data_IF_209686484965
#
_entry.id   IF_209686484965
#
_cell.length_a   1.000
_cell.length_b   1.000
_cell.length_c   1.000
_cell.angle_alpha   90.00
_cell.angle_beta   90.00
_cell.angle_gamma   90.00
#
_symmetry.space_group_name_H-M   'P 1'
#
loop_
_entity.id
_entity.type
_entity.pdbx_description
1 polymer ?
#
# COMPACT_ATOMS: atom_id res chain seq x y z
N UNK A 1 -10.93 -19.83 -7.05
CA UNK A 1 -9.50 -18.86 -6.85
C UNK A 1 -8.36 -19.10 -6.44
N UNK A 2 -7.30 -18.79 -6.86
CA UNK A 2 -5.97 -18.89 -7.03
C UNK A 2 -5.50 -17.59 -6.06
N UNK A 3 -3.95 -17.58 -5.58
CA UNK A 3 -3.74 -16.65 -5.34
C UNK A 3 -2.39 -16.51 -5.50
N UNK A 4 -1.89 -15.66 -6.67
CA UNK A 4 -0.61 -15.23 -6.97
C UNK A 4 0.03 -14.22 -6.31
N UNK A 5 1.39 -14.33 -5.55
CA UNK A 5 3.03 -13.35 -5.20
C UNK A 5 3.76 -12.93 -6.41
N UNK A 6 4.06 -11.53 -6.56
CA UNK A 6 4.69 -11.20 -7.66
C UNK A 6 5.28 -10.06 -6.89
N UNK A 7 7.00 -10.26 -6.46
CA UNK A 7 7.80 -8.95 -6.54
C UNK A 7 8.49 -8.72 -7.46
N UNK A 8 7.92 -7.26 -8.29
CA UNK A 8 8.29 -6.35 -8.97
C UNK A 8 9.21 -5.47 -8.53
N UNK A 9 9.54 -4.88 -9.77
CA UNK A 9 10.51 -3.46 -9.31
C UNK A 9 9.79 -2.47 -9.23
N UNK A 10 10.17 -1.79 -7.90
CA UNK A 10 9.02 -1.02 -7.59
C UNK A 10 8.64 0.26 -8.68
N UNK A 11 9.19 0.85 -9.74
CA UNK A 11 9.04 1.38 -10.64
C UNK A 11 7.99 0.80 -11.74
N UNK A 12 7.63 -0.35 -11.76
CA UNK A 12 6.83 -1.38 -12.58
C UNK A 12 5.36 -1.18 -11.78
N UNK A 13 4.73 -0.77 -10.79
CA UNK A 13 3.62 -0.21 -10.03
C UNK A 13 3.11 0.63 -10.95
N UNK A 14 1.58 0.50 -10.84
CA UNK A 14 0.83 1.25 -11.82
C UNK A 14 0.71 2.29 -11.30
N UNK A 15 0.36 2.57 -9.53
CA UNK A 15 0.41 3.52 -8.74
C UNK A 15 1.34 3.99 -7.98
N UNK A 16 1.12 4.95 -7.03
CA UNK A 16 2.41 5.14 -5.99
C UNK A 16 1.54 4.56 -5.13
N UNK A 17 2.46 3.71 -4.96
CA UNK A 17 2.18 2.26 -3.85
C UNK A 17 3.13 1.47 -3.72
N UNK A 18 3.32 0.74 -2.17
CA UNK A 18 5.07 -0.32 -2.63
C UNK A 18 3.87 -1.66 -2.57
N UNK A 19 2.13 -1.93 -2.44
CA UNK A 19 1.60 -3.12 -2.75
C UNK A 19 0.61 -2.49 -3.77
N UNK A 20 0.41 -3.63 -4.48
CA UNK A 20 -0.82 -3.72 -5.24
C UNK A 20 -1.87 -4.95 -5.86
N UNK A 21 -3.10 -5.17 -5.45
CA UNK A 21 -3.56 -6.57 -5.51
C UNK A 21 -4.62 -6.08 -6.71
N UNK A 22 -5.03 -7.09 -7.74
CA UNK A 22 -5.99 -7.40 -8.77
C UNK A 22 -6.48 -8.60 -8.81
N UNK A 23 -7.45 -8.72 -9.52
CA UNK A 23 -8.61 -9.78 -9.70
C UNK A 23 -8.36 -10.35 -11.05
N UNK A 24 -8.36 -11.28 -11.70
CA UNK A 24 -8.40 -11.29 -13.73
C UNK A 24 -8.47 -13.16 -13.35
N UNK A 25 -9.54 -13.70 -13.85
CA UNK A 25 -9.25 -14.73 -14.27
C UNK A 25 -9.68 -15.76 -13.45
N UNK A 26 -9.92 -15.71 -12.37
CA UNK A 26 -10.10 -16.33 -10.64
C UNK A 26 -9.01 -16.29 -9.79
N UNK A 27 -8.04 -15.52 -10.63
CA UNK A 27 -6.82 -15.35 -9.58
C UNK A 27 -6.70 -14.13 -8.84
N UNK A 28 -6.70 -13.98 -7.65
CA UNK A 28 -6.30 -12.80 -7.25
C UNK A 28 -4.22 -12.73 -6.88
N UNK A 29 -4.08 -11.44 -7.65
CA UNK A 29 -2.60 -11.75 -7.91
C UNK A 29 -2.04 -10.50 -6.68
N UNK A 30 -1.33 -10.10 -6.42
CA UNK A 30 -0.74 -9.31 -5.29
C UNK A 30 0.97 -9.05 -5.42
N UNK A 31 1.06 -7.76 -6.30
CA UNK A 31 2.13 -7.05 -6.98
C UNK A 31 2.84 -6.71 -5.21
N UNK A 32 4.02 -6.59 -4.87
CA UNK A 32 4.61 -6.30 -3.75
C UNK A 32 6.25 -5.35 -4.46
N UNK A 33 6.44 -4.34 -3.99
CA UNK A 33 8.30 -3.47 -4.54
C UNK A 33 9.01 -4.55 -3.40
N UNK A 34 9.87 -5.14 -4.63
CA UNK A 34 11.08 -5.91 -4.89
C UNK A 34 12.15 -4.79 -3.41
N UNK A 35 12.50 -3.87 -3.58
CA UNK A 35 13.17 -3.24 -3.11
C UNK A 35 12.93 -2.74 -1.71
N UNK A 36 12.06 -3.39 -0.88
CA UNK A 36 11.71 -3.06 0.47
C UNK A 36 12.38 -4.39 1.17
N UNK A 37 12.69 -4.08 2.89
CA UNK A 37 12.79 -5.42 3.43
C UNK A 37 12.29 -6.62 3.35
N UNK A 38 12.56 -7.72 4.02
CA UNK A 38 11.72 -8.88 3.93
C UNK A 38 10.63 -9.28 4.47
N UNK A 39 11.01 -8.68 5.53
CA UNK A 39 9.63 -8.22 6.96
C UNK A 39 8.77 -7.51 6.26
N UNK A 40 9.22 -6.43 5.72
CA UNK A 40 8.03 -5.45 4.73
C UNK A 40 7.24 -5.86 3.66
N UNK A 41 8.11 -6.71 3.25
CA UNK A 41 7.28 -7.82 2.31
C UNK A 41 6.19 -9.07 2.84
N UNK A 42 6.63 -9.58 3.37
CA UNK A 42 5.88 -10.28 4.10
C UNK A 42 4.64 -9.26 5.14
N UNK A 43 4.59 -8.03 5.98
CA UNK A 43 3.57 -7.54 6.28
C UNK A 43 2.94 -7.00 5.26
N UNK A 44 3.51 -6.29 4.15
CA UNK A 44 2.62 -5.85 2.52
C UNK A 44 1.48 -7.12 2.00
N UNK A 45 2.27 -8.21 2.20
CA UNK A 45 1.25 -9.72 1.85
C UNK A 45 0.14 -9.32 2.65
N UNK A 46 0.09 -9.58 3.76
CA UNK A 46 -1.05 -9.54 4.55
C UNK A 46 -1.81 -8.14 4.80
N UNK A 47 -1.35 -7.21 3.78
CA UNK A 47 -2.09 -5.98 3.74
C UNK A 47 -2.69 -6.21 2.78
N UNK A 48 -2.14 -6.72 1.83
CA UNK A 48 -2.90 -6.80 -0.02
C UNK A 48 -3.96 -7.90 0.53
N UNK A 49 -3.93 -8.90 0.68
CA UNK A 49 -4.61 -10.11 0.93
C UNK A 49 -5.81 -9.85 2.17
N UNK A 50 -5.64 -8.95 3.02
CA UNK A 50 -6.98 -8.61 3.94
C UNK A 50 -7.45 -7.99 2.99
N UNK A 51 -6.89 -6.94 2.60
CA UNK A 51 -7.92 -5.75 2.22
C UNK A 51 -8.59 -6.33 0.41
N UNK A 52 -8.11 -7.13 -0.01
CA UNK A 52 -8.49 -8.02 -1.42
C UNK A 52 -9.68 -8.66 -0.90
N UNK A 53 -9.34 -9.70 0.23
CA UNK A 53 -10.49 -10.67 0.81
C UNK A 53 -11.55 -10.08 1.21
N UNK A 54 -11.52 -8.24 2.04
CA UNK A 54 -12.81 -7.55 2.36
C UNK A 54 -14.05 -7.11 1.10
N UNK A 55 -12.67 -6.62 0.35
CA UNK A 55 -13.18 -6.40 -0.83
C UNK A 55 -14.05 -7.16 -1.45
N UNK A 56 -13.70 -8.71 -1.93
CA UNK A 56 -13.91 -9.69 -3.17
C UNK A 56 -15.40 -9.85 -1.90
N UNK A 57 -15.37 -9.79 -0.53
CA UNK A 57 -16.84 -10.02 0.68
C UNK A 57 -17.78 -8.99 0.28
N UNK A 58 -17.49 -8.15 -0.12
CA UNK A 58 -18.12 -6.93 -0.12
C UNK A 58 -18.80 -6.64 -1.85
N UNK A 59 -18.65 -7.76 -2.38
CA UNK A 59 -18.68 -7.55 -4.20
C UNK A 59 -18.05 -5.94 -5.05
N UNK A 60 -16.80 -5.64 -3.95
CA UNK A 60 -15.93 -4.69 -4.51
C UNK A 60 -15.17 -5.17 -5.77
N UNK A 61 -15.20 -4.49 -6.81
CA UNK A 61 -14.43 -4.90 -8.20
C UNK A 61 -12.73 -4.65 -7.70
N UNK A 62 -11.75 -5.08 -9.06
CA UNK A 62 -10.82 -4.06 -9.06
C UNK A 62 -10.83 -3.10 -9.91
N UNK A 63 -11.92 -2.95 -10.81
CA UNK A 63 -12.27 -1.83 -11.52
C UNK A 63 -12.66 -0.80 -10.67
N UNK A 64 -13.63 -0.83 -9.80
CA UNK A 64 -13.52 0.04 -8.78
C UNK A 64 -12.58 0.84 -7.91
N UNK A 65 -11.76 -0.30 -7.16
CA UNK A 65 -10.14 0.14 -6.54
C UNK A 65 -9.49 0.97 -7.64
N UNK A 66 -9.19 0.54 -9.26
CA UNK A 66 -8.53 1.37 -9.67
C UNK A 66 -9.11 2.74 -10.22
N UNK A 67 -10.44 2.66 -10.39
CA UNK A 67 -10.78 3.97 -11.22
C UNK A 67 -10.67 4.89 -9.98
N UNK A 68 -10.37 4.91 -8.14
CA UNK A 68 -10.42 5.43 -7.20
C UNK A 68 -8.84 5.50 -7.11
N UNK A 69 -8.14 4.79 -7.30
CA UNK A 69 -6.07 5.10 -7.03
C UNK A 69 -6.37 6.03 -8.34
N UNK A 70 -6.95 5.85 -9.71
CA UNK A 70 -6.39 6.71 -10.59
C UNK A 70 -6.28 8.25 -10.63
N UNK A 71 -8.20 8.02 -10.02
CA UNK A 71 -8.76 9.59 -9.30
C UNK A 71 -7.56 10.37 -8.42
N UNK A 72 -7.12 9.59 -7.46
CA UNK A 72 -6.48 10.01 -6.23
C UNK A 72 -4.67 10.37 -6.98
N UNK A 73 -4.04 9.55 -7.82
CA UNK A 73 -3.01 10.02 -8.42
C UNK A 73 -3.40 11.12 -9.07
N UNK A 74 -4.38 11.80 -9.87
CA UNK A 74 -4.54 12.65 -10.32
C UNK A 74 -4.83 14.12 -9.52
N UNK A 75 -5.57 13.05 -8.03
CA UNK A 75 -5.57 14.72 -6.58
C UNK A 75 -3.87 14.78 -6.57
N UNK A 76 -3.13 13.79 -6.68
CA UNK A 76 -1.63 14.37 -5.91
C UNK A 76 -0.76 14.82 -6.66
N UNK A 77 -0.98 15.09 -8.40
CA UNK A 77 -0.33 15.86 -9.53
C UNK A 77 -0.90 17.39 -9.18
N UNK A 78 -2.27 17.33 -9.23
CA UNK A 78 -2.85 18.52 -8.76
C UNK A 78 -2.38 18.95 -7.90
N UNK A 79 -1.66 18.59 -6.67
CA UNK A 79 -1.21 18.99 -5.47
C UNK A 79 -2.32 18.95 -4.55
N UNK A 80 -3.43 17.92 -4.56
CA UNK A 80 -4.47 18.45 -3.59
C UNK A 80 -4.19 17.77 -2.16
N UNK A 81 -3.50 16.64 -2.43
CA UNK A 81 -2.82 15.45 -1.22
C UNK A 81 -1.37 15.43 -1.22
N UNK A 82 -0.62 15.61 -0.04
CA UNK A 82 1.08 15.56 0.33
C UNK A 82 0.79 13.67 -0.23
N UNK A 83 1.92 13.20 -1.07
CA UNK A 83 2.35 11.66 -1.05
C UNK A 83 2.35 11.10 0.27
N UNK A 84 2.56 11.98 1.68
CA UNK A 84 2.53 11.12 2.39
C UNK A 84 0.64 10.75 3.18
N UNK A 85 0.07 11.01 2.50
CA UNK A 85 -1.11 10.73 2.70
C UNK A 85 -1.65 9.60 1.80
N UNK A 86 -2.38 8.06 2.54
CA UNK A 86 -2.39 7.02 1.75
C UNK A 86 -3.94 7.19 1.38
N UNK A 87 -4.01 6.85 -0.20
CA UNK A 87 -5.53 6.62 -0.64
C UNK A 87 -7.08 5.81 0.26
N UNK A 88 -6.43 4.94 0.77
CA UNK A 88 -6.79 3.70 1.60
C UNK A 88 -7.28 4.18 2.83
N UNK A 89 -7.15 5.27 3.46
CA UNK A 89 -7.68 5.75 4.56
C UNK A 89 -8.71 6.74 4.02
N UNK A 90 -8.87 7.75 2.81
CA UNK A 90 -9.99 8.28 2.33
C UNK A 90 -11.25 7.69 2.63
N UNK A 91 -12.35 8.50 3.08
CA UNK A 91 -13.62 8.44 3.37
C UNK A 91 -14.15 7.81 1.94
N UNK A 92 -13.68 8.15 0.85
CA UNK A 92 -14.30 7.75 -0.39
C UNK A 92 -13.80 6.46 -1.12
N UNK A 93 -12.76 6.06 -0.48
CA UNK A 93 -12.15 4.83 -0.82
C UNK A 93 -12.94 3.53 -0.58
N UNK A 94 -13.66 3.36 -1.73
CA UNK A 94 -13.59 1.60 -1.54
C UNK A 94 -12.98 0.32 -0.70
N UNK A 95 -12.24 0.36 -1.04
CA UNK A 95 -11.37 -0.68 -0.01
C UNK A 95 -11.02 -0.37 0.91
N UNK A 96 -11.57 0.90 1.59
CA UNK A 96 -11.10 1.81 2.66
C UNK A 96 -10.89 0.82 4.12
N UNK A 97 -12.40 0.03 4.25
CA UNK A 97 -12.29 -1.45 5.39
C UNK A 97 -11.17 -1.85 5.14
N UNK A 98 -11.04 -2.72 4.04
CA UNK A 98 -9.99 -3.64 3.92
C UNK A 98 -8.48 -2.80 4.33
N UNK A 99 -8.44 -1.91 3.66
CA UNK A 99 -7.23 -0.74 3.99
C UNK A 99 -6.82 -0.98 5.65
N UNK A 100 -7.89 0.18 6.36
CA UNK A 100 -7.64 -0.02 7.96
C UNK A 100 -7.40 -1.44 8.40
N UNK A 101 -7.84 -2.80 8.30
CA UNK A 101 -7.32 -4.26 9.11
C UNK A 101 -6.39 -4.47 8.19
N UNK A 102 -5.88 -4.35 7.01
CA UNK A 102 -5.03 -4.35 6.68
C UNK A 102 -3.45 -3.61 6.84
N UNK A 103 -3.62 -2.51 7.26
CA UNK A 103 -3.13 -1.98 8.23
C UNK A 103 -2.24 -2.09 9.77
N UNK A 104 -3.33 -2.61 10.38
CA UNK A 104 -3.69 -3.65 11.47
C UNK A 104 -2.69 -4.99 10.95
N UNK A 105 -3.26 -5.90 10.82
CA UNK A 105 -2.10 -6.72 10.09
C UNK A 105 -1.00 -6.89 9.86
N UNK A 106 -0.70 -5.62 9.15
CA UNK A 106 0.13 -5.56 8.60
C UNK A 106 1.74 -4.93 10.49
N UNK A 107 1.13 -4.00 10.62
CA UNK A 107 1.79 -3.34 11.95
C UNK A 107 1.91 -4.93 12.82
N UNK A 108 0.59 -5.53 13.23
CA UNK A 108 0.98 -6.77 13.98
C UNK A 108 2.02 -7.70 13.32
N UNK A 109 2.59 -7.87 12.06
CA UNK A 109 3.07 -9.26 11.43
C UNK A 109 4.74 -8.52 11.45
N UNK A 110 4.79 -6.94 11.68
CA UNK A 110 5.91 -6.52 11.68
C UNK A 110 6.34 -6.48 13.51
N UNK A 111 5.33 -6.44 13.59
CA UNK A 111 5.84 -6.68 15.60
C UNK A 111 6.32 -8.09 16.01
N UNK A 112 5.54 -9.19 15.63
CA UNK A 112 5.79 -10.85 15.32
C UNK A 112 6.92 -10.91 14.88
N UNK A 113 7.90 -10.15 13.97
CA UNK A 113 9.13 -10.70 13.07
C UNK A 113 10.11 -9.76 13.85
N UNK A 114 9.53 -8.98 15.01
CA UNK A 114 10.63 -7.98 15.61
C UNK A 114 11.11 -6.94 14.57
N UNK A 115 10.59 -6.74 13.53
CA UNK A 115 11.30 -5.88 12.06
C UNK A 115 11.54 -4.36 12.92
N UNK A 116 12.05 -3.43 12.50
CA UNK A 116 12.45 -2.34 12.32
C UNK A 116 11.82 -1.35 11.61
N UNK A 117 10.16 -1.12 12.79
CA UNK A 117 9.73 -0.10 12.19
C UNK A 117 9.82 0.65 11.15
N UNK A 118 10.86 1.78 11.77
CA UNK A 118 11.31 3.25 11.15
C UNK A 118 11.85 2.70 10.05
N UNK A 119 12.72 1.74 9.80
CA UNK A 119 13.28 1.01 8.22
C UNK A 119 11.75 1.16 7.78
N UNK A 120 11.44 0.04 7.60
CA UNK A 120 10.14 0.08 6.87
C UNK A 120 9.73 1.15 6.51
N UNK A 121 9.16 1.98 7.26
CA UNK A 121 8.48 3.27 6.83
C UNK A 121 9.42 4.32 5.87
N UNK A 122 10.61 4.34 6.43
CA UNK A 122 11.84 4.80 5.70
C UNK A 122 12.20 4.69 3.75
N UNK A 123 11.91 2.95 3.71
CA UNK A 123 11.86 2.28 2.37
C UNK A 123 11.06 2.67 1.69
N UNK A 124 9.91 2.65 2.55
CA UNK A 124 8.13 2.99 1.75
C UNK A 124 8.32 4.75 1.35
N UNK A 125 8.79 5.39 2.23
CA UNK A 125 8.54 6.91 1.67
C UNK A 125 9.92 7.03 0.84
N UNK A 126 11.19 6.27 0.73
CA UNK A 126 12.27 6.80 -0.03
C UNK A 126 10.89 6.40 -1.33
N UNK A 127 10.51 5.10 -1.61
CA UNK A 127 10.41 4.24 -2.89
C UNK A 127 9.36 6.01 -3.17
N UNK A 128 8.20 5.69 -2.51
CA UNK A 128 7.08 6.67 -3.02
C UNK A 128 7.59 8.24 -2.92
N UNK A 129 8.68 8.21 -2.72
CA UNK A 129 9.09 10.08 -3.60
C UNK A 129 8.63 10.97 -2.07
N UNK A 130 8.47 10.47 -1.07
CA UNK A 130 8.15 11.71 0.13
C UNK A 130 9.58 12.14 0.53
N UNK A 131 9.58 13.57 0.14
CA UNK A 131 10.80 14.14 0.82
C UNK A 131 10.28 14.52 2.64
N UNK A 132 11.04 13.71 3.31
CA UNK A 132 11.28 13.51 4.72
C UNK A 132 12.40 15.21 4.80
N UNK A 133 11.46 16.17 4.82
CA UNK A 133 12.52 17.63 5.24
C UNK A 133 13.22 17.33 6.62
N UNK A 134 14.48 17.37 7.19
CA UNK A 134 15.13 16.96 8.09
C UNK A 134 14.16 18.36 8.92
N UNK A 135 13.97 17.99 10.89
CA UNK A 135 13.59 18.78 10.80
C UNK A 135 14.86 19.67 11.56
N UNK A 136 15.18 20.63 10.70
CA UNK A 136 16.57 21.49 11.30
C UNK A 136 16.16 22.48 12.62
N UNK A 137 16.55 21.31 13.60
CA UNK A 137 16.64 22.03 14.76
C UNK A 137 17.30 23.55 15.23
N UNK A 138 15.96 24.13 15.00
CA UNK A 138 16.46 25.85 15.29
C UNK A 138 17.51 25.67 16.95
N UNK A 139 18.44 25.89 16.70
CA UNK A 139 19.47 26.09 18.07
C UNK A 139 19.01 27.27 18.27
N UNK A 140 18.92 27.25 19.60
CA UNK A 140 18.35 28.37 20.35
C UNK A 140 19.19 29.51 20.61
#
# INVERSE_FOLDING_TARGET
>A
MDIKIEFIPHKQHRFTTIGHWFVEDDTLTIQISREICWQNKVAVIFHELIEAAICIARNVTTEECDAFDELFEQEYDAGLWPRSVEAGFDKRCPYRLGHKWGTRFERFALWLMRANVKQCNEECDLLMGIIVRPITRMVP
#
